data_IF_323922040170
#
_entry.id   IF_323922040170
#
_cell.length_a   1.000
_cell.length_b   1.000
_cell.length_c   1.000
_cell.angle_alpha   90.00
_cell.angle_beta   90.00
_cell.angle_gamma   90.00
#
_symmetry.space_group_name_H-M   'P 1'
#
loop_
_entity.id
_entity.type
_entity.pdbx_description
1 polymer ?
#
# COMPACT_ATOMS: atom_id res chain seq x y z
N UNK A 1 18.26 -4.28 -4.92
CA UNK A 1 17.58 -4.24 -3.79
C UNK A 1 17.28 -5.42 -2.95
N UNK A 2 17.08 -6.06 -1.63
CA UNK A 2 16.51 -7.47 -1.44
C UNK A 2 15.15 -6.73 -1.38
N UNK A 3 14.23 -8.57 -1.25
CA UNK A 3 12.90 -8.08 -1.16
C UNK A 3 12.34 -7.65 0.59
N UNK A 4 13.32 -7.75 1.46
CA UNK A 4 13.18 -6.80 3.22
C UNK A 4 13.57 -5.76 2.54
N UNK A 5 14.81 -5.07 2.36
CA UNK A 5 14.76 -3.87 1.90
C UNK A 5 13.76 -3.10 1.78
N UNK A 6 13.41 -3.76 0.65
CA UNK A 6 11.69 -3.19 -0.28
C UNK A 6 10.81 -3.13 0.34
N UNK A 7 10.62 -4.12 1.32
CA UNK A 7 9.20 -4.20 2.02
C UNK A 7 9.18 -3.09 2.98
N UNK A 8 10.89 -2.87 3.65
CA UNK A 8 10.89 -1.64 4.64
C UNK A 8 10.34 -0.04 4.39
N UNK A 9 11.29 0.00 2.86
CA UNK A 9 10.80 1.07 1.99
C UNK A 9 9.30 1.78 1.85
N UNK A 10 8.76 0.49 1.53
CA UNK A 10 7.14 0.50 1.23
C UNK A 10 6.52 0.86 3.00
N UNK A 11 7.23 -0.08 3.43
CA UNK A 11 6.53 0.50 5.21
C UNK A 11 6.67 2.03 5.12
N UNK A 12 7.89 2.38 5.25
CA UNK A 12 8.37 3.70 5.61
C UNK A 12 7.41 5.03 5.25
N UNK A 13 7.11 4.78 3.79
CA UNK A 13 6.62 5.59 2.74
C UNK A 13 5.02 5.72 2.85
N UNK A 14 4.19 4.13 3.47
CA UNK A 14 2.85 4.26 4.20
C UNK A 14 2.91 4.67 5.08
N UNK A 15 3.87 4.62 6.46
CA UNK A 15 3.74 5.49 7.56
C UNK A 15 3.46 7.02 7.49
N UNK A 16 4.44 7.68 6.18
CA UNK A 16 4.37 9.14 5.87
C UNK A 16 3.37 9.76 5.17
N UNK A 17 2.99 8.54 4.48
CA UNK A 17 1.42 8.65 3.28
C UNK A 17 0.49 9.10 5.29
N UNK A 18 0.65 7.79 5.60
CA UNK A 18 -0.11 8.06 6.91
C UNK A 18 -0.57 9.30 7.83
N UNK A 19 0.36 9.55 8.25
CA UNK A 19 1.03 11.14 8.94
C UNK A 19 0.22 11.83 8.04
N UNK A 20 0.24 12.21 6.70
CA UNK A 20 -0.14 13.10 5.67
C UNK A 20 -1.77 13.14 6.08
N UNK A 21 -2.38 12.11 5.63
CA UNK A 21 -3.85 11.58 5.69
C UNK A 21 -4.40 12.07 7.16
N UNK A 22 -4.13 11.48 8.26
CA UNK A 22 -4.11 11.81 9.61
C UNK A 22 -4.27 13.23 9.73
N UNK A 23 -3.17 14.06 9.21
CA UNK A 23 -3.40 15.53 9.36
C UNK A 23 -4.16 15.89 8.75
N UNK A 24 -4.81 15.70 7.54
CA UNK A 24 -5.41 16.49 6.90
C UNK A 24 -6.94 16.06 7.17
N UNK A 25 -6.89 15.07 7.79
CA UNK A 25 -8.05 14.52 8.42
C UNK A 25 -8.72 15.28 9.24
N UNK A 26 -7.71 15.33 10.34
CA UNK A 26 -7.21 16.15 12.02
C UNK A 26 -7.94 17.21 11.72
N UNK A 27 -7.33 18.13 10.48
CA UNK A 27 -7.84 19.42 10.48
C UNK A 27 -9.02 19.80 9.74
N UNK A 28 -9.74 19.39 8.82
CA UNK A 28 -11.00 18.54 8.54
C UNK A 28 -11.89 18.82 9.27
N UNK A 29 -11.90 18.04 10.55
CA UNK A 29 -12.98 17.47 11.46
C UNK A 29 -12.58 18.75 12.55
N UNK A 30 -11.70 19.18 12.93
CA UNK A 30 -11.24 20.52 13.11
C UNK A 30 -11.66 21.81 13.28
N UNK A 31 -11.99 22.07 12.01
CA UNK A 31 -12.41 23.43 11.14
C UNK A 31 -11.54 24.21 11.10
N UNK A 32 -10.36 23.85 11.27
CA UNK A 32 -9.21 24.73 11.35
C UNK A 32 -8.18 24.91 9.74
N UNK A 33 -7.41 25.73 9.58
CA UNK A 33 -7.44 25.70 7.96
C UNK A 33 -5.89 24.87 8.34
N UNK A 34 -5.52 24.24 7.49
CA UNK A 34 -4.36 23.46 6.62
C UNK A 34 -2.70 24.63 6.96
N UNK A 35 -1.95 24.51 7.79
CA UNK A 35 -0.49 24.98 7.57
C UNK A 35 -0.13 24.93 6.11
N UNK A 36 0.00 25.53 4.97
CA UNK A 36 0.45 25.93 3.76
C UNK A 36 1.73 27.15 3.57
N UNK A 37 2.89 26.58 3.70
CA UNK A 37 3.75 27.25 2.90
C UNK A 37 4.52 28.23 1.94
N UNK A 38 3.23 27.92 0.96
CA UNK A 38 3.60 28.32 -0.27
C UNK A 38 2.29 29.18 -0.70
N UNK A 39 1.34 29.76 0.48
CA UNK A 39 0.54 30.97 0.17
C UNK A 39 -0.94 30.39 -0.34
N UNK A 40 -1.32 29.59 0.57
CA UNK A 40 -2.69 29.87 1.10
C UNK A 40 -3.63 29.21 -0.23
N UNK A 41 -2.73 28.50 -0.93
CA UNK A 41 -3.75 27.69 -1.60
C UNK A 41 -4.94 26.44 -1.45
N UNK A 42 -4.36 25.86 -0.20
CA UNK A 42 -5.01 24.13 0.62
C UNK A 42 -6.01 25.11 1.33
N UNK A 43 -6.40 26.06 1.34
CA UNK A 43 -7.24 26.06 1.98
C UNK A 43 -8.87 26.13 0.84
N UNK A 44 -8.28 26.40 -0.16
CA UNK A 44 -9.13 26.86 -1.45
C UNK A 44 -9.44 25.06 -2.24
N UNK A 45 -8.65 24.27 -1.64
CA UNK A 45 -9.03 23.20 -2.24
C UNK A 45 -9.49 22.40 -0.93
N UNK A 46 -9.51 22.43 0.03
CA UNK A 46 -9.98 21.58 0.73
C UNK A 46 -11.62 22.29 1.17
N UNK A 47 -12.15 23.45 0.82
CA UNK A 47 -12.81 23.67 0.65
C UNK A 47 -14.04 23.42 -0.28
N UNK A 48 -13.28 23.42 -1.53
CA UNK A 48 -13.80 22.45 -2.79
C UNK A 48 -14.65 21.87 -2.66
N UNK A 49 -15.66 21.45 -3.74
CA UNK A 49 -16.52 20.21 -3.62
C UNK A 49 -15.64 18.96 -4.36
N UNK A 50 -14.87 18.78 -4.41
CA UNK A 50 -13.90 17.40 -4.62
C UNK A 50 -13.14 17.07 -3.25
N UNK A 51 -13.42 18.22 -2.23
CA UNK A 51 -13.00 17.60 -1.02
C UNK A 51 -13.55 16.87 -0.55
N UNK A 52 -14.78 16.26 -0.70
CA UNK A 52 -15.80 15.36 -0.58
C UNK A 52 -15.78 14.54 -1.69
N UNK A 53 -15.79 12.92 -1.56
CA UNK A 53 -16.24 12.23 -2.49
C UNK A 53 -17.51 11.27 -1.94
N UNK A 54 -18.68 11.61 -2.42
CA UNK A 54 -19.72 10.52 -1.98
C UNK A 54 -20.20 11.16 -0.28
N UNK A 55 -20.38 12.06 0.31
CA UNK A 55 -20.45 12.83 1.38
C UNK A 55 -19.00 12.78 2.46
N UNK A 56 -18.14 11.72 1.80
CA UNK A 56 -16.91 11.49 2.93
C UNK A 56 -15.99 12.47 2.39
N UNK A 57 -15.10 13.29 3.91
CA UNK A 57 -13.80 13.91 3.47
C UNK A 57 -12.72 13.03 2.39
N UNK A 58 -11.88 13.27 1.63
CA UNK A 58 -11.14 12.53 0.51
C UNK A 58 -9.89 12.64 1.55
N UNK A 59 -9.84 13.10 2.49
CA UNK A 59 -8.47 12.91 3.21
C UNK A 59 -8.79 11.54 4.04
N UNK A 60 -10.39 10.88 4.67
CA UNK A 60 -9.82 10.28 5.53
C UNK A 60 -10.54 8.96 4.71
N UNK A 61 -10.64 8.91 3.32
CA UNK A 61 -10.78 7.66 2.12
C UNK A 61 -9.24 7.30 2.28
N UNK A 62 -8.12 8.52 1.64
CA UNK A 62 -6.96 8.51 1.84
C UNK A 62 -6.24 7.80 3.27
N UNK A 63 -6.62 8.13 4.18
CA UNK A 63 -6.14 7.47 5.65
C UNK A 63 -6.44 6.15 5.60
N UNK A 64 -8.08 5.76 5.65
CA UNK A 64 -8.20 4.03 5.22
C UNK A 64 -7.42 3.14 4.20
N UNK A 65 -6.97 3.87 3.28
CA UNK A 65 -6.37 3.42 2.27
C UNK A 65 -4.72 3.00 2.27
N UNK A 66 -4.27 4.18 3.33
CA UNK A 66 -2.93 4.23 4.07
C UNK A 66 -2.86 3.01 5.04
N UNK A 67 -4.09 3.00 5.81
CA UNK A 67 -4.13 1.85 7.23
C UNK A 67 -3.93 0.54 6.29
N UNK A 68 -4.99 0.41 5.37
CA UNK A 68 -5.04 -0.77 4.54
C UNK A 68 -3.58 -1.32 4.36
N UNK A 69 -2.91 -0.57 3.29
CA UNK A 69 -1.60 -1.09 2.62
C UNK A 69 -0.94 -1.23 3.99
N UNK A 70 -0.40 -0.22 5.16
CA UNK A 70 0.12 -0.57 6.08
C UNK A 70 -0.14 -1.88 6.80
N UNK A 71 -1.07 -2.41 7.02
CA UNK A 71 -1.51 -3.89 7.54
C UNK A 71 -0.91 -4.88 6.43
N UNK A 72 -1.26 -4.78 5.34
CA UNK A 72 -0.83 -5.94 4.36
C UNK A 72 0.59 -5.75 4.24
N UNK A 73 1.08 -4.72 4.19
CA UNK A 73 2.61 -4.92 4.29
C UNK A 73 3.14 -5.29 5.70
N UNK A 74 2.43 -5.62 6.61
CA UNK A 74 2.81 -5.64 8.02
C UNK A 74 2.71 -7.31 8.13
N UNK A 75 1.69 -7.67 7.25
CA UNK A 75 1.38 -9.25 7.63
C UNK A 75 1.86 -10.14 7.08
N UNK A 76 1.34 -11.41 7.32
CA UNK A 76 2.66 -12.20 6.47
C UNK A 76 2.57 -12.02 4.68
N UNK A 77 3.58 -12.65 4.00
CA UNK A 77 3.94 -12.53 2.87
C UNK A 77 3.62 -13.51 2.38
N UNK A 78 1.87 -13.99 1.74
CA UNK A 78 1.92 -14.61 0.42
C UNK A 78 1.60 -14.18 -0.30
N UNK A 79 1.34 -14.60 -1.28
CA UNK A 79 1.29 -14.13 -2.93
C UNK A 79 0.07 -13.08 -2.81
N UNK A 80 -1.32 -14.00 -2.35
CA UNK A 80 -2.34 -12.92 -2.01
C UNK A 80 -1.83 -11.74 -1.63
N UNK A 81 -1.80 -11.75 -0.28
CA UNK A 81 -1.30 -10.37 0.22
C UNK A 81 -0.45 -9.50 -0.40
N UNK A 82 0.17 -10.20 -0.79
CA UNK A 82 1.37 -9.14 -1.82
C UNK A 82 0.75 -8.73 -3.09
N UNK A 83 -0.28 -9.46 -3.56
CA UNK A 83 -1.22 -8.94 -4.76
C UNK A 83 -2.51 -7.85 -4.30
N UNK A 84 -2.88 -7.86 -3.69
CA UNK A 84 -3.48 -7.25 -2.62
C UNK A 84 -3.14 -6.11 -2.37
N UNK A 85 -2.14 -5.87 -1.59
CA UNK A 85 -1.62 -4.71 -1.28
C UNK A 85 -0.76 -3.89 -2.66
N UNK A 86 -0.53 -4.53 -3.61
CA UNK A 86 -0.38 -3.80 -5.57
C UNK A 86 -1.15 -3.22 -5.36
N UNK A 87 -2.62 -3.79 -5.37
CA UNK A 87 -3.80 -3.18 -6.03
C UNK A 87 -4.33 -2.25 -5.24
N UNK A 88 -4.39 -2.18 -3.94
CA UNK A 88 -4.52 -0.97 -2.94
C UNK A 88 -3.43 0.24 -3.28
N UNK A 89 -2.44 -0.08 -3.48
CA UNK A 89 -1.57 1.00 -4.00
C UNK A 89 -1.85 1.67 -5.62
N UNK A 90 -2.26 1.09 -6.10
CA UNK A 90 -2.24 1.44 -7.67
C UNK A 90 -3.54 1.95 -7.81
N UNK A 91 -4.62 1.71 -6.61
CA UNK A 91 -6.03 2.26 -6.81
C UNK A 91 -5.51 3.60 -6.25
N UNK A 92 -5.25 3.65 -5.39
CA UNK A 92 -4.54 5.04 -4.10
C UNK A 92 -3.74 5.71 -5.29
N UNK A 93 -2.87 5.37 -6.17
CA UNK A 93 -2.37 6.09 -7.10
C UNK A 93 -2.82 6.46 -8.38
N UNK A 94 -4.08 6.00 -8.85
CA UNK A 94 -4.79 6.40 -9.55
C UNK A 94 -5.80 7.18 -9.09
N UNK A 95 -6.43 7.11 -7.72
CA UNK A 95 -7.15 8.35 -7.05
C UNK A 95 -6.20 9.58 -6.73
N UNK A 96 -5.19 9.54 -6.35
CA UNK A 96 -4.49 10.40 -6.43
C UNK A 96 -4.07 11.21 -7.45
N UNK A 97 -3.90 10.34 -8.55
CA UNK A 97 -3.75 11.39 -10.00
C UNK A 97 -4.99 12.17 -10.79
N UNK A 98 -6.06 11.26 -9.91
CA UNK A 98 -7.62 12.28 -10.59
C UNK A 98 -7.22 13.41 -9.59
N UNK A 99 -7.35 13.39 -8.61
CA UNK A 99 -7.31 14.92 -7.48
C UNK A 99 -6.37 15.58 -7.96
N UNK A 100 -5.32 15.11 -8.43
CA UNK A 100 -4.17 16.35 -8.69
C UNK A 100 -4.42 16.75 -10.12
N UNK A 101 -5.11 16.35 -10.83
CA UNK A 101 -5.67 17.02 -12.32
C UNK A 101 -7.13 17.80 -12.02
N UNK A 102 -7.76 17.29 -10.76
CA UNK A 102 -8.37 18.35 -10.39
C UNK A 102 -8.12 19.23 -9.81
N UNK A 103 -6.96 19.47 -9.14
CA UNK A 103 -6.44 20.38 -8.38
C UNK A 103 -5.67 21.48 -9.41
N UNK A 104 -5.01 20.97 -10.54
CA UNK A 104 -4.83 21.92 -11.49
C UNK A 104 -5.62 22.68 -12.25
N UNK A 105 -6.57 21.66 -12.91
CA UNK A 105 -7.45 22.45 -14.13
C UNK A 105 -8.84 22.58 -13.90
N UNK A 106 -9.47 22.81 -12.56
CA UNK A 106 -10.62 22.99 -12.23
C UNK A 106 -10.53 24.19 -10.97
N UNK A 107 -10.05 23.21 -10.05
CA UNK A 107 -9.50 24.28 -9.12
C UNK A 107 -8.33 25.46 -9.08
N UNK A 108 -7.44 25.07 -10.14
CA UNK A 108 -6.40 26.19 -10.24
C UNK A 108 -5.17 26.55 -8.68
N UNK A 109 -5.24 26.09 -7.95
CA UNK A 109 -4.72 25.92 -6.47
C UNK A 109 -4.19 24.08 -6.23
N UNK A 110 -3.23 24.20 -5.39
CA UNK A 110 -2.60 23.43 -5.40
C UNK A 110 -2.09 23.36 -3.95
N UNK A 111 -2.34 21.59 -3.29
CA UNK A 111 -2.53 21.54 -1.81
C UNK A 111 -1.33 21.04 -1.45
N UNK A 112 0.13 21.49 -0.83
CA UNK A 112 1.27 20.94 -0.49
C UNK A 112 1.30 19.52 0.24
N UNK A 113 0.02 19.39 1.13
CA UNK A 113 -0.09 18.28 1.71
C UNK A 113 -0.89 16.78 0.52
N UNK A 114 -1.47 17.34 -0.22
CA UNK A 114 -2.32 16.73 -1.53
C UNK A 114 -0.91 15.97 -2.25
N UNK A 115 -0.15 17.09 -2.80
CA UNK A 115 0.94 16.76 -3.46
C UNK A 115 1.77 15.68 -3.12
N UNK A 116 2.38 15.92 -1.47
CA UNK A 116 3.22 15.08 -0.68
C UNK A 116 2.63 13.60 -1.08
N UNK A 117 1.14 13.22 -0.71
CA UNK A 117 0.50 12.22 -0.58
C UNK A 117 0.92 11.60 -2.18
N UNK A 118 0.36 12.56 -3.48
CA UNK A 118 0.57 12.11 -4.68
C UNK A 118 2.02 11.48 -4.92
N UNK A 119 3.25 12.24 -4.38
CA UNK A 119 4.79 11.69 -4.56
C UNK A 119 4.66 10.41 -4.11
N UNK A 120 4.52 10.20 -2.90
CA UNK A 120 4.60 8.87 -2.15
C UNK A 120 3.91 8.03 -3.00
N UNK A 121 2.73 8.32 -3.51
CA UNK A 121 1.86 6.90 -3.81
C UNK A 121 2.42 6.73 -5.22
N UNK A 122 3.05 7.41 -6.04
CA UNK A 122 4.12 7.72 -7.59
C UNK A 122 5.28 6.90 -7.29
N UNK A 123 5.90 6.90 -6.26
CA UNK A 123 6.93 5.95 -5.91
C UNK A 123 6.66 4.85 -5.17
N UNK A 124 5.67 4.77 -4.41
CA UNK A 124 4.94 3.53 -3.97
C UNK A 124 4.70 2.34 -5.21
N UNK A 125 4.11 2.92 -6.31
CA UNK A 125 3.50 2.23 -7.68
C UNK A 125 4.30 1.21 -8.07
N UNK A 126 5.67 1.99 -8.44
CA UNK A 126 6.40 1.21 -9.21
C UNK A 126 7.18 0.20 -8.19
N UNK A 127 7.17 0.53 -7.16
CA UNK A 127 8.21 -0.37 -5.72
C UNK A 127 7.31 -1.06 -6.21
N UNK A 128 5.71 -1.09 -5.60
CA UNK A 128 4.91 -2.43 -5.01
C UNK A 128 4.85 -3.71 -6.60
N UNK A 129 4.55 -2.95 -7.41
CA UNK A 129 5.09 -3.67 -9.01
C UNK A 129 5.80 -4.57 -8.79
N UNK A 130 7.10 -3.83 -8.95
CA UNK A 130 8.67 -4.44 -8.93
C UNK A 130 9.11 -5.78 -7.75
N UNK A 131 8.28 -5.03 -6.64
CA UNK A 131 8.37 -6.56 -5.44
C UNK A 131 7.33 -7.60 -6.04
N UNK A 132 6.13 -7.33 -6.71
CA UNK A 132 5.33 -8.23 -6.97
C UNK A 132 5.64 -9.33 -7.87
N UNK A 133 6.56 -8.53 -9.02
CA UNK A 133 7.08 -9.44 -10.49
C UNK A 133 8.44 -10.04 -9.61
N UNK A 134 9.07 -9.61 -8.66
CA UNK A 134 10.05 -10.62 -8.26
C UNK A 134 9.73 -11.67 -7.28
N UNK A 135 8.60 -12.31 -7.42
CA UNK A 135 8.02 -13.35 -6.61
C UNK A 135 7.98 -14.12 -5.64
N UNK A 136 7.56 -15.12 -4.95
CA UNK A 136 7.69 -15.05 -3.44
C UNK A 136 9.05 -15.31 -3.24
N UNK A 137 9.55 -15.05 -1.98
CA UNK A 137 10.75 -15.27 -1.28
C UNK A 137 10.74 -16.84 -1.30
N UNK A 138 11.45 -17.47 -2.15
CA UNK A 138 12.07 -18.83 -1.84
C UNK A 138 11.90 -19.42 -0.42
N UNK A 139 11.34 -20.04 0.38
CA UNK A 139 11.53 -19.84 1.38
C UNK A 139 10.41 -20.51 2.59
N UNK A 140 9.58 -21.66 1.64
CA UNK A 140 8.34 -22.25 2.25
C UNK A 140 8.48 -23.53 1.19
N UNK A 141 8.74 -24.05 -0.05
CA UNK A 141 8.40 -25.09 -0.38
C UNK A 141 8.50 -26.35 0.78
N UNK A 142 7.75 -26.45 1.51
CA UNK A 142 7.83 -27.94 2.44
C UNK A 142 7.95 -28.95 1.14
N UNK A 143 9.11 -29.22 1.01
CA UNK A 143 8.87 -30.51 0.28
C UNK A 143 8.62 -31.57 1.10
N UNK A 144 7.67 -32.03 0.82
CA UNK A 144 6.82 -33.54 1.41
C UNK A 144 7.58 -34.09 0.35
N UNK A 145 8.26 -34.88 1.46
CA UNK A 145 9.19 -35.90 0.81
C UNK A 145 8.37 -36.90 0.57
N UNK A 146 8.18 -37.41 -0.82
CA UNK A 146 7.91 -38.31 -1.73
C UNK A 146 8.27 -39.74 -0.86
N UNK A 147 6.97 -40.39 -1.27
CA UNK A 147 7.49 -41.89 -0.38
C UNK A 147 8.47 -42.18 -1.21
N UNK A 148 9.60 -42.93 -0.65
CA UNK A 148 10.60 -43.73 -0.69
C UNK A 148 10.41 -45.10 -1.39
N UNK A 149 10.42 -45.39 -2.90
CA UNK A 149 9.40 -46.66 -3.38
C UNK A 149 10.18 -48.26 -2.99
N UNK A 150 11.63 -47.59 -1.73
CA UNK A 150 11.68 -48.74 -1.81
C UNK A 150 12.10 -49.90 -0.38
N UNK A 151 11.30 -48.61 0.52
CA UNK A 151 11.28 -49.30 1.70
C UNK A 151 10.05 -50.56 1.83
N UNK A 152 9.51 -51.43 0.98
CA UNK A 152 8.87 -52.93 1.44
C UNK A 152 9.71 -54.07 0.96
N UNK A 153 11.00 -54.59 1.14
CA UNK A 153 11.99 -55.84 0.35
C UNK A 153 12.71 -55.90 1.56
N UNK A 154 12.35 -55.43 2.47
CA UNK A 154 13.50 -56.64 3.83
C UNK A 154 12.45 -57.37 4.71
N UNK A 155 12.12 -58.18 5.00
CA UNK A 155 10.70 -58.78 5.91
C UNK A 155 10.23 -59.70 5.67
N UNK A 156 10.25 -61.06 4.69
CA UNK A 156 10.26 -62.00 4.29
C UNK A 156 10.99 -63.12 4.23
N UNK A 157 11.64 -63.37 5.65
CA UNK A 157 12.75 -64.54 5.98
C UNK A 157 11.56 -65.62 6.15
N UNK A 158 11.15 -66.91 5.20
CA UNK A 158 11.05 -67.84 5.56
C UNK A 158 10.91 -68.91 6.26
N UNK A 159 10.57 -69.10 7.34
CA UNK A 159 10.74 -70.01 8.87
C UNK A 159 10.63 -71.64 7.61
N UNK A 160 11.27 -72.04 7.53
CA UNK A 160 10.88 -73.60 6.77
C UNK A 160 11.74 -74.49 7.89
N UNK A 161 11.00 -75.49 8.44
CA UNK A 161 11.36 -76.81 8.56
C UNK A 161 12.22 -76.41 10.81
#
# INVERSE_FOLDING_TARGET
>A
MSARGLRGLLIVLAVAGLGVASYLTYVHYAGVMPVCTTGGSCEKVQTSVYSEFAGMPVALIGLLGYVAILALLLSPQSETTRFTAMTFVLIGFAFSAYLTYREVYSIHAICEWCASSAVILTVMAPLSVWRFLQGPVSGSRSATPLPSPNGDRRGRVPAGL
#
